data_IF_446468888206
#
_entry.id   IF_446468888206
#
_cell.length_a   1.000
_cell.length_b   1.000
_cell.length_c   1.000
_cell.angle_alpha   90.00
_cell.angle_beta   90.00
_cell.angle_gamma   90.00
#
_symmetry.space_group_name_H-M   'P 1'
#
loop_
_entity.id
_entity.type
_entity.pdbx_description
1 polymer ?
#
# COMPACT_ATOMS: atom_id res chain seq x y z
N UNK A 1 -1.57 22.86 -23.65
CA UNK A 1 -2.59 21.35 -23.27
C UNK A 1 -2.68 20.18 -24.00
N UNK A 2 -1.63 19.96 -24.94
CA UNK A 2 -1.77 18.80 -25.73
C UNK A 2 -0.73 18.21 -25.12
N UNK A 3 0.65 19.04 -24.41
CA UNK A 3 1.79 18.39 -24.13
C UNK A 3 1.36 17.73 -23.13
N UNK A 4 0.33 18.18 -22.29
CA UNK A 4 0.10 17.41 -20.99
C UNK A 4 -0.98 16.09 -20.88
N UNK A 5 -0.87 15.57 -22.16
CA UNK A 5 -1.38 14.66 -22.17
C UNK A 5 -0.51 13.18 -22.82
N UNK A 6 0.18 13.53 -23.24
CA UNK A 6 1.52 12.52 -23.63
C UNK A 6 2.38 12.02 -22.83
N UNK A 7 2.57 12.91 -21.15
CA UNK A 7 3.79 12.74 -20.21
C UNK A 7 3.27 11.24 -19.71
N UNK A 8 4.04 10.58 -20.08
CA UNK A 8 4.15 9.48 -19.04
C UNK A 8 4.44 9.21 -17.89
N UNK A 9 3.90 8.61 -16.87
CA UNK A 9 4.08 8.67 -15.39
C UNK A 9 5.48 7.83 -15.34
N UNK A 10 6.45 8.41 -14.66
CA UNK A 10 7.03 7.61 -13.74
C UNK A 10 7.34 6.29 -13.39
N UNK A 11 8.25 5.57 -13.17
CA UNK A 11 7.68 3.89 -12.63
C UNK A 11 7.30 4.10 -11.13
N UNK A 12 7.59 4.71 -10.38
CA UNK A 12 7.09 5.06 -9.15
C UNK A 12 5.80 5.60 -8.42
N UNK A 13 4.96 6.76 -9.95
CA UNK A 13 3.96 6.98 -10.45
C UNK A 13 3.30 5.83 -10.31
N UNK A 14 3.56 5.01 -11.65
CA UNK A 14 2.82 3.64 -11.78
C UNK A 14 2.22 3.14 -10.70
N UNK A 15 3.56 2.12 -10.09
CA UNK A 15 3.46 1.55 -9.29
C UNK A 15 2.43 2.69 -7.78
N UNK A 16 2.71 3.66 -7.45
CA UNK A 16 2.04 4.12 -6.61
C UNK A 16 0.48 3.93 -7.00
N UNK A 17 0.16 4.33 -8.21
CA UNK A 17 -1.37 4.34 -9.01
C UNK A 17 -2.04 2.76 -8.52
N UNK A 18 -1.22 1.78 -8.89
CA UNK A 18 -1.62 0.60 -8.18
C UNK A 18 -2.03 -0.02 -7.04
N UNK A 19 -0.57 0.39 -6.69
CA UNK A 19 -1.13 0.65 -4.83
C UNK A 19 -2.09 1.47 -4.64
N UNK A 20 -2.54 2.42 -5.06
CA UNK A 20 -3.76 3.30 -4.74
C UNK A 20 -4.96 2.45 -5.40
N UNK A 21 -4.83 1.95 -6.22
CA UNK A 21 -5.95 1.23 -7.06
C UNK A 21 -5.98 -0.01 -5.98
N UNK A 22 -5.28 -0.60 -5.43
CA UNK A 22 -5.52 -1.97 -4.52
C UNK A 22 -6.15 -1.24 -3.39
N UNK A 23 -6.11 -0.05 -2.94
CA UNK A 23 -6.57 0.33 -1.69
C UNK A 23 -8.20 0.27 -1.89
N UNK A 24 -8.80 0.37 -2.99
CA UNK A 24 -10.09 0.86 -3.20
C UNK A 24 -10.69 -0.53 -2.78
N UNK A 25 -9.94 -1.21 -2.57
CA UNK A 25 -10.72 -3.09 -2.19
C UNK A 25 -10.56 -3.02 -0.33
N UNK A 26 -10.13 -1.97 0.09
CA UNK A 26 -9.93 -1.93 1.89
C UNK A 26 -11.59 -2.19 2.12
N UNK A 27 -11.46 -3.00 3.36
CA UNK A 27 -12.80 -3.04 4.30
C UNK A 27 -12.39 -2.55 5.20
N UNK A 28 -11.23 -1.96 5.74
CA UNK A 28 -11.22 -1.74 6.92
C UNK A 28 -11.42 0.03 7.37
N UNK A 29 -12.65 0.00 8.03
CA UNK A 29 -13.42 1.30 8.92
C UNK A 29 -12.37 2.77 8.97
N UNK A 30 -10.96 2.68 9.03
CA UNK A 30 -10.07 3.15 9.70
C UNK A 30 -9.80 3.97 8.51
N UNK A 31 -8.96 3.71 7.57
CA UNK A 31 -8.24 4.49 6.47
C UNK A 31 -7.46 2.98 5.30
N UNK A 32 -8.22 3.25 4.12
CA UNK A 32 -8.17 2.73 2.91
C UNK A 32 -6.32 2.55 2.95
N UNK A 33 -5.77 1.46 2.55
CA UNK A 33 -4.31 1.28 2.58
C UNK A 33 -4.24 0.08 1.30
N UNK A 34 -3.38 0.42 0.36
CA UNK A 34 -3.02 -0.44 -0.44
C UNK A 34 -1.02 -0.68 -0.43
N UNK A 35 -1.25 -1.95 -1.10
CA UNK A 35 0.58 -2.01 -0.97
C UNK A 35 0.85 -2.86 -2.79
N UNK A 36 2.03 -3.18 -3.38
CA UNK A 36 2.04 -3.80 -4.46
C UNK A 36 3.59 -4.26 -4.59
N UNK A 37 3.68 -5.18 -4.41
CA UNK A 37 5.17 -5.65 -4.49
C UNK A 37 5.58 -5.84 -5.57
N UNK A 38 6.83 -5.20 -6.14
CA UNK A 38 7.60 -5.10 -7.93
C UNK A 38 8.48 -6.08 -7.33
N UNK A 39 9.37 -6.45 -9.10
CA UNK A 39 10.65 -6.64 -9.09
C UNK A 39 10.62 -7.03 -10.57
N UNK A 40 11.66 -6.04 -11.32
CA UNK A 40 12.15 -5.89 -12.45
C UNK A 40 10.81 -5.01 -13.24
N UNK A 41 10.21 -4.42 -12.76
CA UNK A 41 9.13 -3.41 -13.10
C UNK A 41 8.04 -4.21 -13.48
N UNK A 42 7.87 -5.47 -12.93
CA UNK A 42 6.51 -6.52 -12.62
C UNK A 42 5.82 -6.52 -11.75
N UNK A 43 4.85 -6.62 -11.39
CA UNK A 43 3.93 -6.51 -10.39
C UNK A 43 3.81 -8.30 -10.15
N UNK A 44 4.37 -8.22 -8.59
CA UNK A 44 4.56 -9.89 -8.32
C UNK A 44 3.35 -9.90 -7.17
N UNK A 45 3.02 -9.06 -6.52
CA UNK A 45 1.48 -9.19 -5.11
C UNK A 45 0.52 -8.19 -4.85
N UNK A 46 -0.20 -8.11 -4.85
CA UNK A 46 -1.03 -6.54 -4.62
C UNK A 46 -1.75 -6.93 -3.02
N UNK A 47 -1.73 -5.94 -2.14
CA UNK A 47 -2.18 -6.42 -0.82
C UNK A 47 -3.53 -5.28 -0.27
N UNK A 48 -3.94 -4.89 0.02
CA UNK A 48 -4.84 -3.99 0.58
C UNK A 48 -5.43 -4.53 2.29
N UNK A 49 -5.49 -3.62 3.00
CA UNK A 49 -5.83 -3.34 4.71
C UNK A 49 -7.07 -3.90 4.88
N UNK A 50 -7.21 -5.05 5.59
CA UNK A 50 -8.54 -5.53 5.89
C UNK A 50 -8.84 -6.94 6.80
N UNK A 51 -9.87 -7.58 7.47
CA UNK A 51 -9.97 -9.15 8.31
C UNK A 51 -9.25 -10.19 7.50
N UNK A 52 -9.05 -10.84 7.81
CA UNK A 52 -8.04 -12.41 7.07
C UNK A 52 -9.65 -13.08 6.61
N UNK A 53 -8.96 -13.53 5.08
CA UNK A 53 -9.81 -14.21 4.29
C UNK A 53 -10.97 -15.05 5.02
N UNK A 54 -12.34 -14.95 4.66
CA UNK A 54 -13.15 -15.66 5.27
C UNK A 54 -13.77 -15.17 6.38
N UNK A 55 -13.28 -13.94 7.05
CA UNK A 55 -14.08 -13.30 8.50
C UNK A 55 -14.88 -12.59 7.52
N UNK A 56 -15.84 -11.89 8.59
CA UNK A 56 -17.20 -10.55 7.62
C UNK A 56 -16.11 -9.53 8.03
N UNK A 57 -15.96 -8.69 6.51
CA UNK A 57 -15.54 -7.09 6.48
C UNK A 57 -16.04 -6.19 7.45
N UNK A 58 -15.35 -5.39 8.20
CA UNK A 58 -15.78 -4.01 8.95
C UNK A 58 -16.49 -3.57 8.63
N UNK A 59 -16.45 -3.04 7.27
CA UNK A 59 -17.35 -2.18 6.31
C UNK A 59 -18.87 -2.88 6.38
N UNK A 60 -19.00 -4.41 6.33
CA UNK A 60 -20.27 -5.17 6.09
C UNK A 60 -20.82 -5.06 7.55
N UNK A 61 -20.32 -5.02 8.82
CA UNK A 61 -20.86 -5.34 10.02
C UNK A 61 -20.75 -3.79 10.95
N UNK A 62 -19.91 -2.57 10.17
CA UNK A 62 -20.09 -1.15 11.23
C UNK A 62 -18.92 -1.57 11.80
N UNK A 63 -18.57 -2.11 12.34
CA UNK A 63 -17.23 -2.02 13.58
C UNK A 63 -16.22 -3.00 13.56
N UNK A 64 -14.82 -2.62 13.64
CA UNK A 64 -13.84 -3.70 14.09
C UNK A 64 -13.91 -5.00 14.78
N UNK A 65 -14.51 -4.42 16.12
CA UNK A 65 -14.71 -5.59 17.49
C UNK A 65 -16.07 -4.78 17.21
N UNK A 66 -16.94 -6.12 18.21
CA UNK A 66 -18.38 -5.41 19.22
C UNK A 66 -18.11 -4.84 20.00
N UNK A 67 -18.63 -3.83 20.53
CA UNK A 67 -18.35 -3.39 21.27
C UNK A 67 -18.14 -3.57 22.78
N UNK A 68 -16.97 -3.72 23.15
CA UNK A 68 -16.56 -4.27 24.47
C UNK A 68 -16.95 -3.23 25.28
N UNK A 69 -18.32 -3.50 26.70
CA UNK A 69 -19.12 -2.73 27.31
C UNK A 69 -18.36 -2.02 28.19
N UNK A 70 -16.95 -2.60 28.45
CA UNK A 70 -15.41 -1.32 29.49
C UNK A 70 -14.50 -1.17 28.19
N UNK A 71 -14.40 0.32 28.25
CA UNK A 71 -13.13 1.13 27.80
C UNK A 71 -12.46 0.84 28.61
N UNK A 72 -11.49 -0.30 29.49
CA UNK A 72 -10.32 -0.68 29.58
C UNK A 72 -9.25 -0.59 28.66
N UNK A 73 -8.81 0.79 28.17
CA UNK A 73 -7.44 0.60 27.05
C UNK A 73 -6.46 -0.20 27.36
N UNK A 74 -6.11 -0.91 28.65
CA UNK A 74 -5.24 -1.90 28.68
C UNK A 74 -5.62 -3.40 28.06
N UNK A 75 -7.13 -3.37 27.76
CA UNK A 75 -7.75 -4.32 27.03
C UNK A 75 -8.02 -4.39 25.91
N UNK A 76 -7.50 -3.32 25.43
CA UNK A 76 -7.61 -2.67 24.06
C UNK A 76 -7.46 -3.97 23.08
N UNK A 77 -8.18 -4.84 22.31
CA UNK A 77 -7.63 -5.50 21.00
C UNK A 77 -7.26 -4.79 20.24
N UNK A 78 -6.05 -5.55 19.50
CA UNK A 78 -5.49 -5.18 18.33
C UNK A 78 -6.61 -5.01 16.95
N UNK A 79 -6.11 -4.38 16.12
CA UNK A 79 -7.25 -4.47 14.68
C UNK A 79 -7.81 -5.66 14.25
N UNK A 80 -8.55 -6.01 14.02
CA UNK A 80 -8.92 -7.32 13.12
C UNK A 80 -8.48 -7.21 11.66
N UNK A 81 -8.12 -6.25 11.35
CA UNK A 81 -7.17 -5.32 10.09
C UNK A 81 -6.24 -6.36 9.98
N UNK A 82 -5.73 -7.24 8.92
CA UNK A 82 -4.31 -7.65 8.22
C UNK A 82 -4.00 -6.14 7.95
N UNK A 83 -2.43 -5.82 7.78
CA UNK A 83 -2.42 -4.43 7.11
C UNK A 83 -1.68 -4.82 5.36
N UNK A 84 -2.06 -3.98 4.48
CA UNK A 84 -2.33 -4.06 3.09
C UNK A 84 -0.38 -5.00 2.87
N UNK A 85 0.58 -4.37 3.63
CA UNK A 85 2.00 -4.77 3.29
C UNK A 85 1.90 -6.26 3.73
N UNK A 86 1.57 -6.95 5.38
CA UNK A 86 1.49 -8.08 5.33
C UNK A 86 0.36 -8.93 3.99
N UNK A 87 -0.54 -8.38 3.78
CA UNK A 87 -1.52 -9.11 2.84
C UNK A 87 -0.85 -9.12 1.61
N UNK A 88 -0.18 -8.22 0.99
CA UNK A 88 0.84 -8.32 -0.04
C UNK A 88 2.20 -9.86 0.13
N UNK A 89 2.58 -9.43 0.97
CA UNK A 89 3.57 -10.73 1.19
C UNK A 89 2.73 -12.04 1.54
N UNK A 90 1.63 -12.17 2.29
CA UNK A 90 1.13 -13.56 2.30
C UNK A 90 0.18 -13.59 1.06
N UNK A 91 -0.21 -12.77 0.16
CA UNK A 91 -0.23 -13.30 -1.21
C UNK A 91 0.86 -13.86 -1.96
N UNK A 92 1.99 -13.39 -2.04
CA UNK A 92 2.89 -13.98 -2.72
C UNK A 92 3.70 -15.40 -1.93
N UNK A 93 3.26 -15.36 -0.68
CA UNK A 93 3.56 -16.45 0.31
C UNK A 93 2.22 -17.50 -0.89
N UNK A 94 1.28 -17.19 -0.53
CA UNK A 94 0.45 -18.58 -0.79
C UNK A 94 0.25 -18.71 -2.36
N UNK A 95 1.16 -18.31 -3.32
CA UNK A 95 1.44 -18.38 -4.90
C UNK A 95 2.58 -19.05 -4.85
N UNK A 96 3.94 -18.93 -4.11
CA UNK A 96 5.00 -19.60 -4.03
C UNK A 96 5.97 -18.30 -4.86
N UNK A 97 5.53 -17.07 -5.04
CA UNK A 97 6.23 -16.38 -5.38
C UNK A 97 7.42 -15.41 -4.64
N UNK A 98 8.53 -15.78 -5.32
CA UNK A 98 10.04 -15.13 -4.36
C UNK A 98 9.67 -13.62 -4.35
N UNK A 99 9.37 -12.89 -3.30
CA UNK A 99 9.88 -11.97 -2.69
C UNK A 99 11.58 -10.72 -2.95
N UNK A 100 12.33 -11.62 -2.47
CA UNK A 100 13.65 -11.48 -2.31
C UNK A 100 14.45 -9.98 -3.45
N UNK A 101 14.77 -9.44 -2.67
CA UNK A 101 15.26 -8.48 -3.83
C UNK A 101 13.93 -7.68 -4.50
N UNK A 102 12.81 -7.69 -4.47
CA UNK A 102 11.81 -7.01 -4.61
C UNK A 102 11.47 -5.40 -3.53
N UNK A 103 11.14 -4.80 -4.75
CA UNK A 103 10.58 -3.40 -3.46
C UNK A 103 9.04 -3.33 -3.51
N UNK A 104 8.54 -2.53 -2.52
CA UNK A 104 7.35 -2.67 -2.35
C UNK A 104 6.67 -0.93 -2.04
N UNK A 105 5.56 -0.77 -2.61
CA UNK A 105 4.78 0.62 -2.76
C UNK A 105 3.69 0.35 -1.89
N UNK A 106 3.74 1.18 -1.25
CA UNK A 106 2.67 1.02 -0.20
C UNK A 106 1.81 3.21 -0.16
N UNK A 107 0.81 2.94 0.10
CA UNK A 107 0.01 4.05 0.08
C UNK A 107 -0.05 5.21 1.26
N UNK A 108 0.38 3.97 3.01
CA UNK A 108 0.84 4.89 3.76
C UNK A 108 2.09 4.26 4.64
N UNK A 109 2.98 5.35 4.82
CA UNK A 109 4.37 4.38 5.69
C UNK A 109 4.16 3.20 6.36
N UNK A 110 4.92 2.57 6.26
CA UNK A 110 4.38 1.01 6.92
C UNK A 110 5.20 1.43 8.37
N UNK A 111 4.16 0.33 9.56
CA UNK A 111 4.17 0.33 10.78
C UNK A 111 5.48 -0.51 10.92
N UNK A 112 5.76 -0.30 12.10
CA UNK A 112 7.39 -0.88 12.84
C UNK A 112 6.87 -2.47 12.65
N UNK A 113 5.74 -3.34 12.69
CA UNK A 113 5.47 -4.55 12.40
C UNK A 113 5.67 -4.99 11.12
N UNK A 114 4.77 -4.27 10.34
CA UNK A 114 4.94 -4.60 8.79
C UNK A 114 6.38 -4.41 8.07
N UNK A 115 7.25 -3.30 8.44
CA UNK A 115 8.60 -3.12 8.01
C UNK A 115 9.57 -4.26 8.70
N UNK A 116 9.49 -4.59 9.62
CA UNK A 116 9.98 -6.16 9.97
C UNK A 116 10.00 -7.09 8.99
N UNK A 117 8.42 -7.59 8.46
CA UNK A 117 7.81 -8.10 8.13
C UNK A 117 8.74 -8.21 6.43
N UNK A 118 8.41 -6.57 5.72
CA UNK A 118 9.15 -6.69 4.52
C UNK A 118 10.53 -7.01 4.58
N UNK A 119 11.02 -6.65 5.98
CA UNK A 119 12.77 -6.82 6.21
C UNK A 119 12.63 -8.11 6.03
N UNK A 120 12.37 -9.11 6.57
CA UNK A 120 12.31 -10.40 6.82
C UNK A 120 11.82 -11.27 5.54
N UNK A 121 11.13 -10.89 4.65
CA UNK A 121 10.97 -11.06 3.36
C UNK A 121 11.72 -11.25 1.77
N UNK A 122 13.00 -10.12 2.83
CA UNK A 122 13.79 -10.09 1.48
C UNK A 122 13.81 -8.53 0.44
N UNK A 123 12.39 -7.83 0.71
CA UNK A 123 12.30 -6.44 0.13
C UNK A 123 13.04 -5.31 1.18
N UNK A 124 14.40 -4.70 0.37
CA UNK A 124 14.86 -3.91 0.67
C UNK A 124 14.71 -2.11 0.30
N UNK A 125 13.93 -1.88 -0.30
CA UNK A 125 13.08 -0.65 -0.60
C UNK A 125 11.78 -0.42 -0.74
N UNK A 126 11.44 0.69 -0.09
CA UNK A 126 10.14 0.89 0.55
C UNK A 126 9.72 2.28 -0.29
N UNK A 127 8.62 2.04 -0.56
CA UNK A 127 8.29 3.70 -1.56
C UNK A 127 6.80 3.86 -0.57
N UNK A 128 6.85 4.97 -0.04
CA UNK A 128 5.08 5.39 0.50
C UNK A 128 4.97 6.64 0.19
N UNK A 129 3.54 6.66 0.18
CA UNK A 129 2.56 8.08 -0.17
C UNK A 129 2.90 9.44 0.98
N UNK A 130 2.18 8.49 1.79
CA UNK A 130 1.44 9.60 3.39
C UNK A 130 2.50 9.28 4.33
N UNK A 131 3.05 9.42 5.15
CA UNK A 131 3.89 9.87 6.61
C UNK A 131 2.66 9.28 7.39
N UNK A 132 3.07 7.83 7.97
CA UNK A 132 2.25 7.71 9.47
C UNK A 132 3.43 8.52 10.61
N UNK A 133 2.70 8.85 11.96
CA UNK A 133 3.10 8.61 12.99
C UNK A 133 3.39 7.77 13.32
N UNK A 134 4.34 7.01 14.09
CA UNK A 134 4.23 5.17 14.49
C UNK A 134 4.53 5.72 16.38
N UNK A 135 4.59 7.12 16.90
CA UNK A 135 5.16 7.90 18.26
C UNK A 135 6.60 6.89 18.04
N UNK A 136 6.59 6.30 19.69
CA UNK A 136 8.13 6.31 19.72
C UNK A 136 8.32 5.11 19.16
N UNK A 137 7.76 4.89 18.56
CA UNK A 137 8.72 3.57 17.08
C UNK A 137 9.50 3.81 16.38
N UNK A 138 9.89 5.11 16.16
CA UNK A 138 10.37 6.06 15.39
C UNK A 138 11.82 5.05 15.04
N UNK A 139 12.52 5.37 16.28
CA UNK A 139 14.05 5.27 16.11
C UNK A 139 14.45 3.75 16.16
N UNK A 140 13.34 2.92 16.68
CA UNK A 140 13.98 1.28 15.95
C UNK A 140 13.61 1.17 13.90
N UNK A 141 12.85 2.09 13.43
CA UNK A 141 12.85 2.50 11.88
C UNK A 141 14.03 2.92 11.53
N UNK A 142 14.44 4.46 12.49
CA UNK A 142 15.60 4.87 12.03
C UNK A 142 17.23 3.48 11.86
N UNK A 143 17.38 3.16 13.42
CA UNK A 143 18.13 1.86 12.75
C UNK A 143 18.38 0.88 12.49
N UNK A 144 17.02 0.57 11.99
CA UNK A 144 17.35 -0.57 10.56
C UNK A 144 17.31 0.19 9.17
N UNK A 145 17.13 1.59 8.81
CA UNK A 145 17.66 2.39 8.01
C UNK A 145 18.93 2.39 8.00
N UNK A 146 19.58 2.76 8.99
CA UNK A 146 21.19 2.72 9.78
C UNK A 146 22.00 1.76 8.86
N UNK A 147 21.14 0.75 9.84
CA UNK A 147 22.12 -0.52 9.76
C UNK A 147 22.06 -1.04 7.97
N UNK A 148 21.59 -0.26 7.20
CA UNK A 148 20.92 -0.79 5.63
C UNK A 148 20.37 -2.05 5.76
N UNK A 149 19.56 -2.30 6.45
CA UNK A 149 18.31 -3.15 6.36
C UNK A 149 17.69 -3.16 5.12
N UNK A 150 16.99 -1.55 5.37
CA UNK A 150 16.06 -1.50 4.47
C UNK A 150 16.18 0.11 4.15
N UNK A 151 15.78 0.58 2.53
CA UNK A 151 15.34 1.85 2.42
C UNK A 151 14.22 2.67 2.49
N UNK A 152 13.66 3.87 2.55
CA UNK A 152 12.94 4.26 2.68
C UNK A 152 12.26 5.57 2.24
N UNK A 153 11.51 5.70 0.93
CA UNK A 153 11.56 7.09 0.20
C UNK A 153 10.30 7.39 0.22
N UNK A 154 9.75 8.00 0.37
CA UNK A 154 8.32 8.81 0.09
C UNK A 154 8.52 9.54 -1.04
N UNK A 155 6.97 9.14 -1.84
CA UNK A 155 6.56 9.67 -3.07
C UNK A 155 5.35 9.85 -3.34
N UNK A 156 4.84 10.56 -4.50
CA UNK A 156 4.04 11.50 -4.56
C UNK A 156 3.53 11.07 -6.09
N UNK A 157 2.42 10.98 -6.40
CA UNK A 157 1.83 11.33 -7.71
C UNK A 157 1.40 12.84 -8.03
N UNK A 158 1.86 12.99 -9.26
CA UNK A 158 1.62 14.49 -9.91
C UNK A 158 0.75 15.16 -10.01
N UNK A 159 -0.44 15.84 -9.51
CA UNK A 159 -1.51 16.52 -10.39
C UNK A 159 -1.43 15.47 -11.46
N UNK A 160 -0.96 16.16 -12.53
CA UNK A 160 -0.92 15.77 -14.05
C UNK A 160 -1.21 14.57 -14.05
N UNK A 161 -0.54 13.60 -13.44
CA UNK A 161 -0.08 12.12 -13.91
C UNK A 161 -1.77 11.91 -12.95
N UNK A 162 -1.97 12.44 -12.08
CA UNK A 162 -3.19 12.30 -11.15
C UNK A 162 -4.96 12.34 -12.02
N UNK A 163 -5.06 13.39 -12.66
CA UNK A 163 -5.74 13.66 -13.75
C UNK A 163 -5.79 12.83 -14.77
N UNK A 164 -4.97 12.64 -15.37
CA UNK A 164 -4.41 11.62 -16.41
C UNK A 164 -5.22 10.06 -16.07
N UNK A 165 -4.92 9.19 -15.27
CA UNK A 165 -5.35 8.46 -14.40
C UNK A 165 -6.47 8.14 -14.31
N UNK A 166 -6.90 9.00 -13.96
CA UNK A 166 -8.44 9.98 -13.94
C UNK A 166 -9.40 9.36 -14.90
N UNK A 167 -8.36 10.59 -15.87
CA UNK A 167 -9.34 10.23 -17.19
C UNK A 167 -9.23 8.76 -18.16
N UNK A 168 -8.29 8.01 -17.55
CA UNK A 168 -8.34 6.97 -18.53
C UNK A 168 -9.22 5.89 -17.77
N UNK A 169 -9.36 6.31 -16.38
CA UNK A 169 -10.19 5.20 -15.80
C UNK A 169 -11.87 5.47 -15.59
N UNK A 170 -12.51 6.89 -16.23
CA UNK A 170 -13.91 7.31 -16.78
C UNK A 170 -13.89 6.90 -18.04
N UNK A 171 -13.10 7.70 -18.85
CA UNK A 171 -13.32 7.37 -20.75
C UNK A 171 -12.00 7.07 -21.27
N UNK A 172 -11.61 5.80 -21.20
CA UNK A 172 -10.21 5.54 -22.15
C UNK A 172 -10.12 6.35 -23.82
N UNK A 173 -11.34 6.56 -24.08
CA UNK A 173 -11.62 6.80 -25.67
C UNK A 173 -11.21 8.48 -25.69
N UNK A 174 -11.08 9.32 -24.76
CA UNK A 174 -11.07 10.70 -24.71
C UNK A 174 -9.80 11.02 -25.31
N UNK A 175 -8.74 10.17 -25.22
CA UNK A 175 -7.43 10.62 -25.30
C UNK A 175 -6.91 9.87 -26.89
N UNK A 176 -8.10 9.08 -27.38
CA UNK A 176 -7.52 8.53 -28.65
C UNK A 176 -7.71 9.50 -29.72
N UNK A 177 -8.18 10.54 -29.91
CA UNK A 177 -7.96 11.93 -30.70
C UNK A 177 -6.44 12.42 -31.54
N UNK A 178 -6.15 10.89 -31.59
CA UNK A 178 -5.00 11.16 -32.72
C UNK A 178 -5.70 11.76 -33.95
N UNK A 179 -6.03 12.84 -34.73
CA UNK A 179 -6.54 13.15 -35.99
C UNK A 179 -5.54 12.30 -37.17
N UNK A 180 -6.19 11.49 -37.28
CA UNK A 180 -5.04 11.03 -38.61
C UNK A 180 -5.12 12.21 -39.96
#
# INVERSE_FOLDING_TARGET
MREQIYQRPSWDEYFLMIAKLAATRSTCLAFPVGAVIVKDKQVLATGYNGPPSGSNHCTSQGFCYPELSSCDASKALPSRSVHAEANAIAQAAKHGICTNGAIIYVTLEPCIYCLKLIISSGIKEVFYETSFNSGGKAALRDLFIQDGLVSLKQVSLSDTIAKKAATFLLDPTSISKVSR
#
